data_IF_931701541919
#
_entry.id   IF_931701541919
#
_cell.length_a   1.000
_cell.length_b   1.000
_cell.length_c   1.000
_cell.angle_alpha   90.00
_cell.angle_beta   90.00
_cell.angle_gamma   90.00
#
_symmetry.space_group_name_H-M   'P 1'
#
loop_
_entity.id
_entity.type
_entity.pdbx_description
1 polymer ?
#
# COMPACT_ATOMS: atom_id res chain seq x y z
N UNK A 1 -10.89 -4.87 -5.41
CA UNK A 1 -11.16 -6.00 -5.01
C UNK A 1 -11.47 -5.87 -3.31
N UNK A 2 -12.45 -6.31 -2.55
CA UNK A 2 -12.12 -6.32 -1.05
C UNK A 2 -11.68 -7.36 -0.48
N UNK A 3 -10.62 -7.04 0.32
CA UNK A 3 -9.93 -8.32 0.99
C UNK A 3 -9.49 -7.84 2.28
N UNK A 4 -10.48 -6.61 2.55
CA UNK A 4 -10.86 -6.97 4.33
C UNK A 4 -11.52 -7.97 5.22
N UNK A 5 -11.32 -8.03 6.64
CA UNK A 5 -12.11 -8.80 6.92
C UNK A 5 -13.65 -8.64 7.30
N UNK A 6 -13.92 -7.66 6.72
CA UNK A 6 -15.47 -7.96 6.25
C UNK A 6 -16.23 -9.21 5.58
N UNK A 7 -17.55 -9.11 6.01
CA UNK A 7 -18.20 -10.16 5.95
C UNK A 7 -18.45 -10.46 4.18
N UNK A 8 -18.60 -9.45 3.40
CA UNK A 8 -18.96 -9.60 1.39
C UNK A 8 -17.50 -9.51 0.84
N UNK A 9 -16.09 -9.25 2.14
CA UNK A 9 -14.76 -9.91 1.42
C UNK A 9 -14.64 -10.92 0.74
N UNK A 10 -14.00 -11.02 0.00
CA UNK A 10 -13.40 -12.06 -1.12
C UNK A 10 -13.29 -13.19 -0.28
N UNK A 11 -11.91 -13.41 0.53
CA UNK A 11 -11.45 -14.47 1.56
C UNK A 11 -12.90 -14.96 2.62
N UNK A 12 -13.85 -13.56 3.02
CA UNK A 12 -14.87 -14.21 3.61
C UNK A 12 -15.91 -14.95 2.99
N UNK A 13 -16.15 -14.91 1.71
CA UNK A 13 -17.47 -15.40 0.78
C UNK A 13 -16.88 -16.44 0.38
N UNK A 14 -15.25 -16.83 0.12
CA UNK A 14 -15.06 -17.87 -0.59
C UNK A 14 -14.77 -19.27 0.95
N UNK A 15 -14.38 -18.73 1.81
CA UNK A 15 -14.85 -19.63 3.02
C UNK A 15 -15.66 -19.88 3.92
N UNK A 16 -16.83 -18.81 3.64
CA UNK A 16 -18.32 -19.08 3.94
C UNK A 16 -19.09 -20.19 3.40
N UNK A 17 -18.39 -19.94 2.10
CA UNK A 17 -18.66 -21.09 0.86
C UNK A 17 -17.95 -22.52 0.80
N UNK A 18 -17.15 -22.68 2.35
CA UNK A 18 -16.16 -24.20 2.34
C UNK A 18 -15.07 -24.60 1.45
N UNK A 19 -14.69 -23.49 0.41
CA UNK A 19 -13.85 -23.73 -0.62
C UNK A 19 -12.24 -23.12 -0.49
N UNK A 20 -12.10 -22.54 0.55
CA UNK A 20 -10.82 -21.88 1.42
C UNK A 20 -10.68 -22.06 2.72
N UNK A 21 -9.53 -21.77 3.29
CA UNK A 21 -9.53 -21.08 4.48
C UNK A 21 -9.63 -19.49 5.02
N UNK A 22 -10.25 -18.51 5.50
CA UNK A 22 -10.59 -17.86 5.91
C UNK A 22 -8.89 -16.93 5.96
N UNK A 23 -8.04 -16.74 4.79
CA UNK A 23 -7.04 -16.40 4.32
C UNK A 23 -7.03 -16.03 3.36
N UNK A 24 -5.89 -15.44 2.99
CA UNK A 24 -5.16 -14.90 1.92
C UNK A 24 -3.48 -14.38 1.71
N UNK A 25 -2.80 -14.38 0.93
CA UNK A 25 -1.14 -13.99 1.03
C UNK A 25 -1.21 -12.88 0.17
N UNK A 26 -0.57 -12.28 -0.25
CA UNK A 26 -0.15 -10.97 -1.08
C UNK A 26 1.80 -11.28 -1.24
N UNK A 27 2.19 -10.94 -3.02
CA UNK A 27 2.97 -11.05 -3.37
C UNK A 27 3.54 -10.35 -4.19
N UNK A 28 4.44 -8.70 -3.80
CA UNK A 28 4.99 -7.95 -5.17
C UNK A 28 6.16 -8.19 -5.46
N UNK A 29 5.87 -8.07 -6.81
CA UNK A 29 7.60 -8.23 -7.14
C UNK A 29 7.80 -6.53 -7.65
N UNK A 30 9.26 -6.72 -7.58
CA UNK A 30 10.03 -4.81 -8.16
C UNK A 30 9.65 -4.38 -9.50
N UNK A 31 9.12 -5.33 -10.58
CA UNK A 31 8.87 -5.04 -11.61
C UNK A 31 7.29 -4.61 -12.09
N UNK A 32 6.88 -4.34 -10.35
CA UNK A 32 5.12 -4.15 -10.54
C UNK A 32 3.77 -5.13 -10.34
N UNK A 33 4.71 -6.36 -10.78
CA UNK A 33 3.34 -7.66 -10.79
C UNK A 33 3.60 -8.05 -10.08
N UNK A 34 2.28 -8.94 -8.82
CA UNK A 34 2.32 -9.50 -8.01
C UNK A 34 0.99 -10.69 -8.24
N UNK A 35 1.27 -11.25 -7.36
CA UNK A 35 0.20 -12.29 -7.13
C UNK A 35 -0.65 -12.35 -5.76
N UNK A 36 -1.80 -13.21 -5.72
CA UNK A 36 -2.72 -13.29 -4.64
C UNK A 36 -3.52 -14.69 -4.43
N UNK A 37 -2.76 -15.32 -3.41
CA UNK A 37 -3.64 -16.61 -3.07
C UNK A 37 -4.83 -16.43 -1.77
N UNK A 38 -5.79 -16.90 -2.34
CA UNK A 38 -6.89 -17.51 -1.61
C UNK A 38 -6.74 -18.55 -0.78
N UNK A 39 -6.90 -18.50 0.40
CA UNK A 39 -6.33 -19.67 1.38
C UNK A 39 -5.55 -20.25 1.75
N UNK A 40 -4.37 -19.34 1.42
CA UNK A 40 -3.18 -19.45 1.70
C UNK A 40 -2.80 -19.08 3.44
N UNK A 41 -2.13 -20.24 3.82
CA UNK A 41 -2.01 -19.76 5.76
C UNK A 41 -0.58 -19.25 5.83
N UNK A 42 0.52 -19.87 4.62
CA UNK A 42 1.93 -19.44 5.36
C UNK A 42 2.92 -20.65 5.67
N UNK A 43 3.78 -20.67 5.89
CA UNK A 43 4.31 -21.75 6.57
C UNK A 43 5.06 -21.22 8.11
N UNK A 44 5.20 -21.97 8.93
CA UNK A 44 4.98 -22.12 10.65
C UNK A 44 6.27 -21.59 10.31
N UNK A 45 7.37 -21.37 9.92
CA UNK A 45 8.34 -20.80 10.27
C UNK A 45 8.69 -19.08 10.10
N UNK A 46 7.48 -18.72 9.30
CA UNK A 46 7.43 -17.28 9.00
C UNK A 46 7.38 -16.24 10.29
N UNK A 47 7.91 -15.38 9.82
CA UNK A 47 7.68 -14.23 10.95
C UNK A 47 6.01 -13.79 11.08
N UNK A 48 5.76 -12.99 12.05
CA UNK A 48 4.55 -13.29 12.40
C UNK A 48 4.06 -12.12 13.67
N UNK A 49 2.88 -11.53 13.66
CA UNK A 49 2.43 -10.55 14.32
C UNK A 49 0.56 -10.55 14.50
N UNK A 50 0.29 -10.66 15.83
CA UNK A 50 -1.26 -10.57 15.47
C UNK A 50 -1.44 -9.36 15.26
N UNK A 51 -2.86 -9.28 14.85
CA UNK A 51 -3.86 -8.13 14.33
C UNK A 51 -4.40 -7.48 15.66
N UNK A 52 -4.74 -6.48 15.47
CA UNK A 52 -5.39 -5.46 17.23
C UNK A 52 -6.39 -5.37 16.62
N UNK A 53 -7.33 -5.47 17.76
CA UNK A 53 -8.58 -5.57 17.79
C UNK A 53 -8.86 -3.86 17.99
N UNK A 54 -9.83 -3.04 17.05
CA UNK A 54 -10.49 -1.85 17.27
C UNK A 54 -11.81 -1.94 17.92
N UNK A 55 -11.81 -1.95 19.25
CA UNK A 55 -12.86 -1.72 20.02
C UNK A 55 -13.85 -2.90 19.82
N UNK A 56 -13.13 -3.92 20.12
CA UNK A 56 -13.32 -5.56 20.21
C UNK A 56 -13.23 -6.50 18.56
N UNK A 57 -13.08 -5.87 17.78
CA UNK A 57 -13.50 -6.13 15.96
C UNK A 57 -12.39 -5.67 15.91
N UNK A 58 -12.28 -7.02 14.78
CA UNK A 58 -11.32 -6.89 13.87
C UNK A 58 -11.58 -6.73 12.02
N UNK A 59 -12.00 -5.11 12.54
CA UNK A 59 -12.49 -4.61 11.00
C UNK A 59 -11.50 -4.50 10.05
N UNK A 60 -10.52 -4.14 10.30
CA UNK A 60 -9.12 -4.15 9.59
C UNK A 60 -7.81 -4.82 10.02
N UNK A 61 -6.89 -4.25 9.12
CA UNK A 61 -5.39 -5.17 9.44
C UNK A 61 -4.34 -4.37 10.13
N UNK A 62 -4.56 -3.85 11.35
CA UNK A 62 -3.82 -3.22 12.65
C UNK A 62 -2.99 -3.89 12.92
N UNK A 63 -1.79 -3.78 13.07
CA UNK A 63 -0.68 -4.69 13.40
C UNK A 63 0.04 -3.71 14.42
N UNK A 64 1.02 -4.11 15.57
CA UNK A 64 1.61 -3.21 16.47
C UNK A 64 3.36 -3.60 15.85
N UNK A 65 3.65 -1.90 15.72
CA UNK A 65 5.03 -2.17 15.43
C UNK A 65 5.82 -1.47 16.97
N UNK A 66 6.89 -1.90 17.40
CA UNK A 66 7.65 -1.67 18.74
C UNK A 66 8.31 -0.63 18.21
N UNK A 67 9.03 -0.83 17.37
CA UNK A 67 9.92 0.42 17.25
C UNK A 67 10.47 -0.07 15.56
N UNK A 68 11.50 1.25 15.27
CA UNK A 68 12.09 1.28 13.83
C UNK A 68 13.31 1.09 13.96
N UNK A 69 14.35 0.60 13.31
CA UNK A 69 15.62 0.16 13.75
C UNK A 69 16.27 0.51 11.66
N UNK A 70 17.38 1.84 12.33
CA UNK A 70 18.16 1.62 10.82
C UNK A 70 19.30 1.55 10.91
N UNK A 71 20.10 0.75 10.28
CA UNK A 71 20.60 0.09 10.36
C UNK A 71 21.01 -1.00 11.58
N UNK A 72 21.53 -0.24 11.98
CA UNK A 72 21.96 -1.49 13.84
C UNK A 72 21.19 -1.02 14.85
N UNK A 73 20.96 0.19 14.25
CA UNK A 73 20.17 0.96 15.73
C UNK A 73 18.17 0.86 15.13
N UNK A 74 18.11 0.38 16.64
CA UNK A 74 16.74 0.55 17.07
C UNK A 74 16.52 2.06 18.13
N UNK A 75 15.62 2.58 17.33
CA UNK A 75 14.88 4.43 17.65
C UNK A 75 13.91 3.48 18.63
N UNK A 76 14.59 4.53 20.04
CA UNK A 76 13.87 4.58 21.41
C UNK A 76 12.49 5.43 21.30
N UNK A 77 11.23 4.62 21.54
CA UNK A 77 10.14 5.49 21.50
C UNK A 77 9.29 5.73 20.20
N UNK A 78 9.82 4.45 18.67
CA UNK A 78 9.06 4.67 17.88
C UNK A 78 8.30 3.70 16.91
N UNK A 79 7.54 3.05 18.60
CA UNK A 79 6.04 2.11 18.39
C UNK A 79 5.34 3.14 17.88
N UNK A 80 4.24 2.24 16.75
CA UNK A 80 2.61 3.07 16.53
C UNK A 80 2.21 1.72 16.25
N UNK A 81 1.06 1.71 15.95
CA UNK A 81 -0.01 1.15 15.56
C UNK A 81 -0.34 1.67 14.11
N UNK A 82 -0.14 0.26 13.17
CA UNK A 82 0.00 0.49 11.44
C UNK A 82 -1.05 -0.47 10.58
N UNK A 83 -1.84 -0.09 10.03
CA UNK A 83 -2.22 -0.26 9.29
C UNK A 83 -1.80 -0.48 8.11
N UNK A 84 -1.79 -2.43 7.91
CA UNK A 84 -1.37 -2.67 6.29
C UNK A 84 -2.21 -2.80 5.21
N UNK A 85 -1.97 -2.25 4.43
CA UNK A 85 -2.92 -2.00 3.43
C UNK A 85 -2.26 -1.74 1.76
N UNK A 86 -2.60 -2.84 1.35
CA UNK A 86 -1.91 -3.05 -0.27
C UNK A 86 -2.66 -2.03 -1.22
N UNK A 87 -3.46 -1.36 -0.90
CA UNK A 87 -4.18 -0.21 -1.66
C UNK A 87 -3.63 1.28 -1.47
N UNK A 88 -2.63 1.49 -0.72
CA UNK A 88 -1.64 2.39 -0.46
C UNK A 88 -0.29 2.39 -0.69
N UNK A 89 0.43 2.98 -2.38
CA UNK A 89 1.41 2.80 -2.60
C UNK A 89 2.68 2.92 -1.87
N UNK A 90 2.41 3.54 -0.74
CA UNK A 90 3.87 4.15 -0.15
C UNK A 90 3.54 3.87 1.29
N UNK A 91 4.32 3.94 2.32
CA UNK A 91 4.69 3.60 3.82
C UNK A 91 4.29 4.78 4.29
N UNK A 92 3.24 4.88 5.13
CA UNK A 92 3.06 6.35 6.27
C UNK A 92 3.74 5.95 7.85
N UNK A 93 4.28 7.24 8.12
CA UNK A 93 4.58 7.25 9.71
C UNK A 93 3.93 7.95 10.34
N UNK A 94 4.01 8.14 11.53
CA UNK A 94 2.90 9.09 12.51
C UNK A 94 4.11 10.34 12.57
N UNK A 95 3.65 11.66 12.27
CA UNK A 95 4.78 12.31 12.14
C UNK A 95 5.75 12.76 12.44
N UNK A 96 5.41 12.03 14.70
CA UNK A 96 6.49 12.75 15.50
C UNK A 96 7.64 10.94 14.92
N UNK A 97 6.91 10.10 14.62
CA UNK A 97 7.84 8.82 14.21
C UNK A 97 8.84 8.70 13.17
N UNK A 98 8.08 9.12 12.11
CA UNK A 98 8.54 10.28 10.94
C UNK A 98 10.08 10.81 10.50
N UNK A 99 9.70 11.73 11.72
CA UNK A 99 10.90 12.77 12.20
C UNK A 99 11.81 11.94 12.31
N UNK A 100 11.77 11.15 13.77
CA UNK A 100 12.84 10.75 14.50
C UNK A 100 13.39 9.14 13.19
N UNK A 101 12.66 9.11 12.39
CA UNK A 101 13.32 7.78 11.65
C UNK A 101 13.90 8.10 10.25
N UNK A 102 13.67 9.71 9.74
CA UNK A 102 14.10 9.99 8.75
C UNK A 102 15.23 11.02 8.79
N UNK A 103 15.64 11.53 10.20
CA UNK A 103 16.57 11.93 10.80
C UNK A 103 18.34 11.52 11.45
N UNK A 104 17.56 9.80 11.33
CA UNK A 104 18.15 8.91 11.59
C UNK A 104 19.12 8.02 10.68
N UNK A 105 17.90 7.75 9.63
CA UNK A 105 18.73 7.55 8.33
C UNK A 105 19.31 8.75 7.59
N UNK A 106 19.07 9.86 7.33
CA UNK A 106 19.93 10.93 6.91
C UNK A 106 21.44 10.58 7.34
N UNK A 107 21.14 10.66 8.48
CA UNK A 107 23.10 10.59 9.44
C UNK A 107 23.53 9.18 9.08
N UNK A 108 23.01 8.04 8.73
CA UNK A 108 23.74 6.94 8.26
C UNK A 108 24.29 6.78 6.60
N UNK A 109 23.41 7.56 5.78
CA UNK A 109 23.50 7.88 4.41
C UNK A 109 24.96 8.52 3.96
N UNK A 110 25.58 7.82 3.08
CA UNK A 110 27.06 8.26 2.72
C UNK A 110 26.68 8.97 1.18
N UNK A 111 25.66 9.88 1.60
CA UNK A 111 25.52 10.45 -0.11
C UNK A 111 24.89 11.79 0.51
N UNK A 112 25.24 13.14 -1.04
CA UNK A 112 25.17 14.14 -0.19
C UNK A 112 23.86 14.69 -0.53
N UNK A 113 22.66 14.62 0.46
CA UNK A 113 21.05 14.98 0.50
C UNK A 113 21.24 16.27 -0.56
N UNK A 114 19.82 16.24 -1.09
CA UNK A 114 19.61 17.31 -2.37
C UNK A 114 17.88 17.37 -2.27
N UNK A 115 17.33 18.50 -2.76
CA UNK A 115 16.42 18.69 -2.37
C UNK A 115 15.61 18.45 -4.14
N UNK A 116 14.87 17.59 -4.09
CA UNK A 116 14.00 17.26 -6.02
C UNK A 116 12.55 16.65 -6.00
N UNK A 117 12.22 18.34 -6.41
CA UNK A 117 10.97 19.24 -6.05
C UNK A 117 9.73 18.30 -6.84
N UNK A 118 10.41 17.13 -7.69
CA UNK A 118 9.58 16.23 -8.80
C UNK A 118 9.12 15.37 -7.67
N UNK A 119 9.39 15.01 -6.75
CA UNK A 119 8.59 13.70 -5.91
C UNK A 119 8.38 14.46 -4.47
N UNK A 120 7.29 13.47 -3.87
CA UNK A 120 6.58 13.72 -2.13
C UNK A 120 7.75 13.60 -1.27
N UNK A 121 9.02 13.08 -1.69
CA UNK A 121 9.99 12.59 -0.82
C UNK A 121 11.10 13.84 -0.42
N UNK A 122 11.47 14.28 1.29
CA UNK A 122 12.05 15.33 1.42
C UNK A 122 13.67 14.73 2.04
N UNK A 123 13.93 13.52 1.61
CA UNK A 123 15.29 12.97 2.07
C UNK A 123 15.32 11.99 0.56
N UNK A 124 16.38 12.85 -0.34
CA UNK A 124 16.49 12.46 -1.34
C UNK A 124 18.17 12.81 -1.34
N UNK A 125 19.09 11.91 -2.40
CA UNK A 125 20.27 12.14 -2.00
C UNK A 125 21.29 11.75 -3.63
N UNK A 126 21.96 12.80 -3.88
CA UNK A 126 22.80 12.07 -5.52
C UNK A 126 23.61 11.17 -4.98
N UNK A 127 23.98 10.22 -5.67
CA UNK A 127 25.11 9.42 -6.02
C UNK A 127 25.80 9.13 -7.05
N UNK A 128 26.81 8.49 -7.12
CA UNK A 128 27.50 8.22 -8.75
C UNK A 128 26.69 6.96 -9.35
N UNK A 129 26.31 6.79 -10.03
CA UNK A 129 25.87 5.29 -10.79
C UNK A 129 26.82 4.21 -10.58
N UNK A 130 27.86 4.57 -10.86
CA UNK A 130 29.55 3.85 -10.61
C UNK A 130 29.72 3.21 -8.78
N UNK A 131 28.60 3.86 -7.87
CA UNK A 131 29.07 3.80 -6.39
C UNK A 131 28.11 2.66 -6.33
N UNK A 132 28.03 1.73 -5.19
CA UNK A 132 26.90 0.75 -4.79
C UNK A 132 25.90 1.79 -3.80
N UNK A 133 25.08 1.96 -4.26
CA UNK A 133 24.11 3.00 -3.06
C UNK A 133 23.80 2.12 -1.88
N UNK A 134 24.86 2.84 -1.08
CA UNK A 134 25.25 2.07 0.54
C UNK A 134 23.91 2.51 1.46
N UNK A 135 22.61 1.74 1.02
CA UNK A 135 21.60 2.41 1.74
C UNK A 135 21.16 2.14 2.76
N UNK A 136 21.46 3.00 4.38
CA UNK A 136 20.75 1.69 5.75
C UNK A 136 19.79 1.12 5.57
N UNK A 137 20.22 -0.15 5.85
CA UNK A 137 18.55 -0.94 5.88
C UNK A 137 17.84 -0.87 7.28
N UNK A 138 16.34 -0.61 6.44
CA UNK A 138 15.60 -0.24 7.64
C UNK A 138 14.59 -1.06 7.90
N UNK A 139 14.45 -1.44 9.18
CA UNK A 139 13.25 -2.41 9.79
C UNK A 139 12.68 -2.05 10.67
N UNK A 140 11.33 -2.83 10.69
CA UNK A 140 10.63 -2.96 11.88
C UNK A 140 10.66 -4.39 12.78
N UNK A 141 10.51 -3.83 14.15
CA UNK A 141 10.54 -4.09 15.23
C UNK A 141 8.99 -4.69 15.25
N UNK A 142 8.77 -5.79 15.61
CA UNK A 142 7.07 -6.42 16.11
C UNK A 142 7.38 -7.33 17.42
N UNK A 143 6.62 -7.47 18.06
CA UNK A 143 6.20 -8.14 19.52
C UNK A 143 6.49 -9.41 18.90
N UNK A 144 7.46 -10.27 20.37
CA UNK A 144 8.15 -11.30 20.41
C UNK A 144 9.51 -11.74 19.34
N UNK A 145 9.99 -9.99 19.83
CA UNK A 145 11.13 -9.96 18.48
C UNK A 145 10.92 -10.44 17.13
N UNK A 146 10.13 -10.09 16.87
CA UNK A 146 9.32 -10.29 15.25
C UNK A 146 10.30 -9.55 13.93
N UNK A 147 11.15 -9.51 13.21
CA UNK A 147 12.19 -8.40 12.38
C UNK A 147 11.26 -8.55 11.58
N UNK A 148 10.45 -7.40 10.67
CA UNK A 148 10.79 -7.18 9.48
C UNK A 148 11.28 -6.24 8.49
N UNK A 149 12.34 -6.71 8.10
CA UNK A 149 13.83 -5.92 6.95
C UNK A 149 12.93 -5.46 5.68
N UNK A 150 12.83 -4.32 5.48
CA UNK A 150 12.25 -3.33 3.84
C UNK A 150 13.25 -4.16 2.76
N UNK A 151 12.86 -4.49 2.14
CA UNK A 151 13.17 -4.75 0.72
C UNK A 151 14.34 -4.09 0.82
N UNK A 152 13.68 -3.18 -0.07
CA UNK A 152 14.09 -1.38 -0.45
C UNK A 152 13.10 -0.44 0.15
N UNK A 153 14.15 0.03 0.76
CA UNK A 153 13.33 1.60 2.07
C UNK A 153 13.32 2.63 0.62
N UNK A 154 14.16 2.75 -0.39
CA UNK A 154 14.45 3.53 -1.28
C UNK A 154 13.52 3.63 -2.66
N UNK A 155 13.23 5.11 -3.19
CA UNK A 155 12.79 4.98 -5.19
C UNK A 155 14.21 5.59 -5.44
N UNK A 156 14.36 4.72 -6.48
CA UNK A 156 15.64 5.16 -7.49
C UNK A 156 14.57 5.90 -8.50
N UNK A 157 15.47 7.40 -8.92
CA UNK A 157 15.28 7.58 -9.98
C UNK A 157 16.60 8.13 -11.14
N UNK A 158 16.89 7.45 -12.07
CA UNK A 158 17.62 7.32 -13.19
C UNK A 158 17.97 8.58 -13.80
N UNK A 159 18.39 9.60 -13.95
CA UNK A 159 18.57 10.61 -14.11
C UNK A 159 19.59 10.74 -15.84
N UNK A 160 21.19 10.26 -15.42
CA UNK A 160 21.39 9.97 -16.55
C UNK A 160 22.80 9.04 -16.15
N UNK A 161 23.78 8.56 -17.60
CA UNK A 161 24.37 7.30 -17.31
C UNK A 161 25.07 7.32 -16.08
N UNK A 162 25.90 8.95 -15.51
CA UNK A 162 26.79 8.81 -14.22
C UNK A 162 26.24 8.85 -13.29
N UNK A 163 24.84 9.42 -12.87
CA UNK A 163 24.23 10.02 -12.60
C UNK A 163 22.63 9.40 -11.82
N UNK A 164 22.74 9.21 -10.56
CA UNK A 164 21.24 8.58 -9.86
C UNK A 164 20.87 9.50 -8.62
N UNK A 165 19.76 9.64 -8.57
CA UNK A 165 18.90 9.92 -7.06
C UNK A 165 18.34 9.06 -6.87
N UNK A 166 18.38 8.90 -5.49
CA UNK A 166 17.30 7.60 -4.69
C UNK A 166 16.71 8.91 -3.71
N UNK A 167 15.32 8.36 -3.24
CA UNK A 167 15.23 9.53 -1.99
C UNK A 167 14.16 7.91 -1.17
N UNK A 168 14.60 8.65 0.33
CA UNK A 168 13.72 7.52 1.13
C UNK A 168 12.41 7.71 1.04
N UNK A 169 11.50 6.64 0.44
CA UNK A 169 10.03 6.52 0.05
C UNK A 169 9.20 6.22 1.55
N UNK A 170 8.91 7.24 2.33
CA UNK A 170 8.53 7.07 3.53
C UNK A 170 7.72 8.96 3.47
N UNK A 171 6.41 9.09 3.93
CA UNK A 171 6.00 9.68 4.37
C UNK A 171 5.25 10.56 5.67
N UNK A 172 5.26 11.68 6.09
CA UNK A 172 4.01 11.59 7.59
C UNK A 172 2.97 11.09 6.87
N UNK A 173 2.18 10.82 8.43
CA UNK A 173 0.66 11.43 7.85
C UNK A 173 0.67 11.90 9.71
N UNK A 174 -0.87 12.83 9.27
CA UNK A 174 -1.22 13.47 10.36
C UNK A 174 -2.48 12.67 11.24
N UNK A 175 -2.08 11.26 11.16
CA UNK A 175 -2.72 10.18 12.10
C UNK A 175 -2.18 9.71 13.91
N UNK A 176 -2.61 9.00 14.11
CA UNK A 176 -2.03 8.54 15.34
C UNK A 176 -1.51 7.02 15.04
N UNK A 177 -1.86 6.78 13.84
CA UNK A 177 -1.47 5.48 13.16
C UNK A 177 -0.82 5.90 11.96
N UNK A 178 0.13 4.42 11.78
CA UNK A 178 0.91 4.69 10.49
C UNK A 178 0.27 3.42 9.42
N UNK A 179 0.93 3.54 8.09
CA UNK A 179 0.43 2.71 7.04
C UNK A 179 1.56 2.18 6.23
N UNK A 180 1.45 0.80 6.19
CA UNK A 180 2.41 -0.38 5.79
C UNK A 180 2.14 -0.48 4.36
N UNK A 181 2.17 0.15 3.51
CA UNK A 181 2.22 0.06 2.11
C UNK A 181 2.87 -1.03 1.25
N UNK A 182 2.33 -1.01 -0.01
CA UNK A 182 2.46 -1.94 -0.72
C UNK A 182 4.34 -1.34 -1.15
N UNK A 183 4.82 -0.25 -1.27
CA UNK A 183 6.10 -0.11 -1.33
C UNK A 183 7.22 -1.59 -0.56
N UNK A 184 6.44 -1.36 0.92
CA UNK A 184 7.09 -2.17 2.03
C UNK A 184 6.58 -3.85 1.94
N UNK A 185 5.96 -4.09 1.72
CA UNK A 185 4.97 -5.35 1.39
C UNK A 185 5.95 -6.07 -0.11
N UNK A 186 6.73 -4.95 -0.71
CA UNK A 186 7.18 -5.82 -2.19
C UNK A 186 8.51 -6.52 -1.68
N UNK A 187 8.93 -7.71 -2.30
CA UNK A 187 9.81 -8.51 -1.91
C UNK A 187 9.45 -9.67 -1.02
N UNK A 188 8.08 -9.13 -0.69
CA UNK A 188 7.24 -10.25 0.57
C UNK A 188 6.49 -11.43 0.73
N UNK A 189 6.46 -12.27 0.69
CA UNK A 189 5.10 -13.23 1.45
C UNK A 189 4.13 -13.09 2.19
N UNK A 190 3.46 -11.59 2.15
CA UNK A 190 2.26 -11.05 3.00
C UNK A 190 1.40 -12.11 3.17
N UNK A 191 0.89 -12.97 4.63
CA UNK A 191 0.11 -13.39 5.04
C UNK A 191 -1.03 -13.13 5.62
N UNK A 192 -2.49 -12.94 5.23
CA UNK A 192 -3.39 -12.40 6.08
C UNK A 192 -4.17 -13.54 7.09
N UNK A 193 -3.72 -14.07 7.87
CA UNK A 193 -4.72 -15.17 8.33
C UNK A 193 -5.96 -14.76 9.45
N UNK A 194 -7.10 -14.46 8.79
CA UNK A 194 -8.53 -14.41 9.82
C UNK A 194 -8.84 -15.00 11.07
N UNK A 195 -8.38 -16.78 10.00
CA UNK A 195 -8.74 -18.07 11.33
C UNK A 195 -7.85 -18.05 12.59
N UNK A 196 -6.78 -17.17 12.45
CA UNK A 196 -6.09 -17.53 13.48
C UNK A 196 -5.21 -15.58 14.39
N UNK A 197 -5.99 -14.61 13.41
CA UNK A 197 -6.17 -13.05 13.53
C UNK A 197 -5.17 -12.63 13.56
N UNK A 198 -3.87 -12.82 12.63
CA UNK A 198 -2.62 -12.83 12.74
C UNK A 198 -1.92 -12.55 10.95
N UNK A 199 -1.02 -11.40 10.74
CA UNK A 199 -0.04 -10.61 9.72
C UNK A 199 1.48 -12.11 9.98
N UNK A 200 1.58 -12.86 8.82
CA UNK A 200 2.59 -13.43 8.67
C UNK A 200 3.41 -12.97 7.77
N UNK A 201 5.16 -13.03 7.65
CA UNK A 201 5.75 -12.81 5.92
C UNK A 201 6.86 -13.50 6.20
N UNK A 202 7.54 -13.61 4.76
CA UNK A 202 8.63 -14.33 4.91
C UNK A 202 9.58 -13.39 3.65
N UNK A 203 10.58 -13.17 3.24
CA UNK A 203 11.37 -12.83 2.11
C UNK A 203 11.05 -13.73 1.13
N UNK A 204 10.37 -13.58 -0.20
CA UNK A 204 9.86 -14.21 -1.13
C UNK A 204 10.28 -14.01 -2.40
N UNK A 205 10.88 -14.68 -3.46
CA UNK A 205 11.04 -14.18 -4.97
C UNK A 205 9.57 -14.16 -5.55
N UNK A 206 8.98 -13.16 -5.28
CA UNK A 206 7.48 -13.51 -6.42
C UNK A 206 7.30 -13.58 -7.47
N UNK A 207 8.70 -13.63 -8.62
CA UNK A 207 8.85 -14.52 -9.80
C UNK A 207 8.31 -15.97 -9.85
N UNK A 208 8.10 -16.39 -11.01
CA UNK A 208 7.88 -17.76 -11.39
C UNK A 208 7.53 -18.87 -10.80
N UNK A 209 7.49 -18.97 -9.74
CA UNK A 209 6.65 -20.06 -9.12
C UNK A 209 5.39 -20.35 -9.88
N UNK A 210 5.45 -20.58 -11.10
CA UNK A 210 4.55 -21.86 -11.54
C UNK A 210 4.76 -23.66 -10.77
N UNK A 211 5.35 -23.25 -9.42
CA UNK A 211 4.90 -24.32 -8.48
C UNK A 211 3.59 -24.42 -8.11
N UNK A 212 3.18 -25.12 -9.39
CA UNK A 212 1.63 -26.57 -9.10
C UNK A 212 1.60 -27.36 -7.63
N UNK A 213 1.52 -26.73 -7.06
CA UNK A 213 1.08 -27.06 -5.95
C UNK A 213 -0.87 -26.95 -6.44
N UNK A 214 -0.97 -27.74 -7.06
CA UNK A 214 -2.30 -28.12 -7.26
C UNK A 214 -2.66 -27.76 -6.19
N UNK A 215 -3.83 -27.02 -6.03
CA UNK A 215 -4.64 -26.56 -4.65
C UNK A 215 -5.88 -27.73 -5.18
N UNK A 216 -5.41 -28.87 -4.28
CA UNK A 216 -6.41 -30.24 -3.87
C UNK A 216 -7.65 -30.03 -3.44
N UNK A 217 -8.51 -29.10 -4.57
CA UNK A 217 -9.97 -28.75 -3.58
C UNK A 217 -10.28 -30.00 -3.31
N UNK A 218 -10.60 -30.49 -1.99
CA UNK A 218 -10.83 -31.57 -1.74
C UNK A 218 -12.58 -31.46 -2.08
N UNK A 219 -12.73 -32.75 -2.59
CA UNK A 219 -13.93 -33.16 -3.01
C UNK A 219 -15.51 -32.10 -2.48
N UNK A 220 -16.18 -31.17 -2.75
CA UNK A 220 -17.57 -30.82 -2.24
C UNK A 220 -17.51 -31.79 -1.70
N UNK A 221 -18.19 -30.77 0.06
CA UNK A 221 -18.72 -31.48 0.77
C UNK A 221 -20.39 -32.04 0.33
N UNK A 222 -20.69 -33.14 0.31
CA UNK A 222 -21.94 -33.74 -0.34
C UNK A 222 -22.86 -33.23 0.15
N UNK A 223 -23.51 -31.82 -0.05
CA UNK A 223 -24.76 -31.56 -0.29
C UNK A 223 -25.77 -31.70 -0.42
N UNK A 224 -26.22 -33.45 0.03
CA UNK A 224 -27.70 -33.34 -0.37
C UNK A 224 -29.11 -32.51 0.04
N UNK A 225 -29.30 -31.44 -0.81
CA UNK A 225 -30.15 -30.79 -1.24
C UNK A 225 -30.64 -30.05 -2.27
N UNK A 226 -31.74 -30.44 -2.92
CA UNK A 226 -31.92 -29.60 -4.16
C UNK A 226 -31.96 -28.27 -4.52
N UNK A 227 -31.44 -27.71 -4.84
CA UNK A 227 -31.79 -26.73 -4.90
C UNK A 227 -30.95 -25.92 -6.54
N UNK A 228 -31.87 -26.28 -8.21
CA UNK A 228 -31.08 -25.65 -8.90
C UNK A 228 -31.71 -25.02 -9.36
N UNK A 229 -29.90 -23.95 -9.67
CA UNK A 229 -30.52 -22.80 -10.35
C UNK A 229 -30.47 -22.75 -11.89
N UNK A 230 -31.59 -22.26 -12.51
CA UNK A 230 -31.35 -22.91 -13.93
C UNK A 230 -30.36 -22.44 -14.99
N UNK A 231 -30.34 -23.56 -15.75
CA UNK A 231 -29.23 -23.46 -16.77
C UNK A 231 -30.04 -22.95 -17.84
N UNK A 232 -29.49 -22.03 -18.99
CA UNK A 232 -29.93 -21.61 -19.98
C UNK A 232 -31.10 -22.85 -20.71
N UNK A 233 -31.96 -21.54 -21.09
CA UNK A 233 -32.35 -22.00 -22.43
C UNK A 233 -32.21 -21.38 -23.50
N UNK A 234 -31.13 -22.37 -24.78
CA UNK A 234 -31.09 -21.69 -25.70
C UNK A 234 -32.55 -21.20 -26.50
N UNK A 235 -32.24 -19.89 -26.94
CA UNK A 235 -33.44 -19.30 -27.93
C UNK A 235 -32.42 -18.67 -29.43
N UNK A 236 -33.10 -19.30 -29.96
CA UNK A 236 -32.83 -19.54 -31.70
C UNK A 236 -33.05 -18.13 -31.82
N UNK A 237 -31.78 -17.74 -32.60
CA UNK A 237 -32.13 -16.10 -33.08
C UNK A 237 -32.21 -16.53 -34.81
N UNK A 238 -32.91 -15.08 -35.21
CA UNK A 238 -32.88 -15.49 -37.01
C UNK A 238 -32.24 -15.16 -37.54
N UNK A 239 -31.16 -14.80 -38.44
CA UNK A 239 -30.10 -14.77 -39.27
C UNK A 239 -30.60 -13.66 -39.96
N UNK A 240 -30.17 -12.02 -39.47
CA UNK A 240 -30.38 -10.84 -40.71
C UNK A 240 -28.66 -10.44 -40.61
N UNK A 241 -28.42 -9.70 -41.87
CA UNK A 241 -26.54 -9.64 -42.51
C UNK A 241 -25.98 -8.60 -41.42
N UNK A 242 -24.94 -8.93 -41.22
CA UNK A 242 -23.95 -8.29 -40.12
C UNK A 242 -23.65 -7.09 -41.10
N UNK A 243 -23.27 -5.83 -39.79
CA UNK A 243 -22.99 -4.56 -40.26
C UNK A 243 -21.67 -4.80 -39.51
N UNK A 244 -20.56 -4.35 -40.61
CA UNK A 244 -19.20 -4.27 -40.13
C UNK A 244 -18.77 -3.29 -38.69
N UNK A 245 -18.21 -3.72 -38.23
CA UNK A 245 -17.89 -2.77 -36.92
C UNK A 245 -16.59 -1.62 -36.96
N UNK A 246 -16.95 -0.27 -36.13
CA UNK A 246 -15.74 0.85 -36.49
C UNK A 246 -14.92 0.14 -35.94
N UNK A 247 -13.74 0.98 -37.20
CA UNK A 247 -12.31 0.90 -37.10
C UNK A 247 -11.99 1.93 -36.22
N UNK A 248 -11.22 1.97 -35.39
CA UNK A 248 -10.49 2.74 -34.28
C UNK A 248 -9.52 3.45 -34.87
N UNK A 249 -9.61 4.66 -35.63
CA UNK A 249 -8.26 5.47 -36.00
C UNK A 249 -6.92 5.70 -35.02
N UNK A 250 -5.91 5.25 -36.02
CA UNK A 250 -4.73 6.09 -35.59
C UNK A 250 -4.72 7.76 -35.11
N UNK A 251 -5.06 7.97 -34.07
CA UNK A 251 -4.58 9.57 -33.89
C UNK A 251 -2.97 10.03 -34.56
N UNK A 252 -2.82 10.57 -35.51
CA UNK A 252 -1.31 11.38 -35.81
C UNK A 252 -1.33 12.51 -34.89
N UNK A 253 0.32 12.27 -34.51
CA UNK A 253 0.94 13.32 -33.88
C UNK A 253 1.01 14.73 -34.85
N UNK A 254 0.31 15.92 -34.49
CA UNK A 254 0.90 17.51 -35.25
C UNK A 254 1.51 17.74 -34.08
N UNK A 255 2.54 18.11 -33.89
CA UNK A 255 3.40 19.39 -33.40
C UNK A 255 2.73 20.58 -33.53
N UNK A 256 2.43 21.38 -32.53
CA UNK A 256 2.01 22.73 -32.53
C UNK A 256 2.22 23.23 -31.84
N UNK A 257 3.49 24.08 -31.10
CA UNK A 257 3.81 25.29 -29.97
C UNK A 257 2.86 26.85 -29.83
N UNK A 258 2.33 27.48 -29.19
CA UNK A 258 3.16 28.50 -28.87
C UNK A 258 3.82 28.96 -27.41
N UNK A 259 4.51 29.68 -27.28
CA UNK A 259 5.23 30.52 -26.43
C UNK A 259 4.44 31.07 -25.53
N UNK A 260 5.11 30.73 -24.54
CA UNK A 260 4.87 31.76 -22.78
C UNK A 260 4.24 33.32 -23.25
N UNK A 261 3.47 33.80 -22.21
CA UNK A 261 3.58 34.74 -21.61
C UNK A 261 3.31 34.55 -19.80
N UNK A 262 3.84 35.00 -18.94
CA UNK A 262 3.64 35.14 -17.94
C UNK A 262 2.61 36.19 -17.03
N UNK A 263 2.20 35.57 -16.06
CA UNK A 263 1.82 36.90 -14.68
C UNK A 263 0.79 36.32 -14.15
N UNK A 264 1.16 36.19 -12.52
CA UNK A 264 0.93 35.64 -11.57
C UNK A 264 -0.69 36.47 -11.33
N UNK A 265 -1.26 36.15 -10.29
CA UNK A 265 -1.91 36.60 -9.23
C UNK A 265 -2.31 36.13 -7.99
N UNK A 266 -1.52 35.87 -6.97
CA UNK A 266 -2.13 36.43 -5.49
C UNK A 266 -3.01 36.97 -5.28
N UNK A 267 -4.40 36.74 -5.39
CA UNK A 267 -5.31 37.34 -4.00
C UNK A 267 -6.83 36.63 -4.62
N UNK A 268 -7.21 37.06 -3.39
CA UNK A 268 -8.64 36.46 -3.21
C UNK A 268 -9.46 34.88 -2.56
N UNK A 269 -8.72 34.68 -1.60
CA UNK A 269 -9.70 33.67 -0.65
C UNK A 269 -9.71 34.26 0.99
N UNK A 270 -10.10 35.51 0.92
CA UNK A 270 -10.31 36.00 2.49
C UNK A 270 -11.67 37.24 1.91
N UNK A 271 -12.87 37.03 1.77
CA UNK A 271 -14.40 37.40 1.58
C UNK A 271 -15.35 36.95 2.37
N UNK A 272 -15.06 35.13 2.75
CA UNK A 272 -16.42 34.54 3.68
C UNK A 272 -16.46 34.82 4.77
N UNK A 273 -15.83 35.42 5.79
CA UNK A 273 -15.76 35.01 7.07
C UNK A 273 -16.29 36.90 8.05
N UNK A 274 -16.13 37.78 7.19
CA UNK A 274 -16.49 39.09 7.72
C UNK A 274 -18.12 39.51 7.68
N UNK A 275 -19.04 38.93 6.82
CA UNK A 275 -20.33 39.04 6.34
C UNK A 275 -21.17 38.29 7.59
N UNK A 276 -20.39 37.62 8.98
CA UNK A 276 -21.26 36.17 10.03
C UNK A 276 -21.11 37.40 10.81
N UNK A 277 -20.23 38.31 11.40
CA UNK A 277 -20.33 38.74 12.53
C UNK A 277 -20.60 40.00 13.00
N UNK A 278 -21.46 40.50 11.92
CA UNK A 278 -22.60 41.66 12.22
C UNK A 278 -23.98 41.28 12.49
N UNK A 279 -24.43 40.23 12.83
CA UNK A 279 -25.33 40.12 13.29
C UNK A 279 -25.76 39.14 14.21
N UNK A 280 -25.03 39.36 15.15
CA UNK A 280 -25.35 39.09 16.94
C UNK A 280 -24.55 39.72 17.80
N UNK A 281 -25.08 41.46 17.47
CA UNK A 281 -25.35 42.15 19.10
C UNK A 281 -25.67 43.26 18.52
N UNK A 282 -26.94 43.43 19.70
CA UNK A 282 -27.47 44.49 20.02
C UNK A 282 -27.71 44.77 21.25
N UNK A 283 -27.60 45.80 22.10
CA UNK A 283 -27.58 46.30 23.29
C UNK A 283 -27.00 45.48 24.55
N UNK A 284 -26.35 46.26 24.85
CA UNK A 284 -26.15 47.03 26.46
C UNK A 284 -24.59 47.62 27.05
N UNK A 285 -25.41 49.42 26.42
CA UNK A 285 -24.38 49.91 27.75
C UNK A 285 -25.41 51.66 27.42
N UNK A 286 -25.80 52.11 28.81
CA UNK A 286 -26.17 53.54 29.25
C UNK A 286 -26.80 53.62 30.26
N UNK A 287 -26.41 53.07 32.00
CA UNK A 287 -26.43 54.35 32.80
C UNK A 287 -25.96 53.10 34.09
#
# INVERSE_FOLDING_TARGET
MGLGPGSISVPSLLSKAGLIKNSFSLCFDDNGSGRILFGDQGHTSDHSTPFLPEEGKYDTFFVRVESCCIGNLCLKSSGFKALVDSGSSFTFLPTDIYHTVVLEFDKQVNAKRISYQQVPWNYCYNTSSKESQNVPALQFLFPDNQNFSVHNPTYSISQNQDFAVFCLSLQPIDDNYGVIGQNFMTGHHMVFDMEKFKLSWSNFNCQGASDSSEVNLGPPPNVNSSTRLPANDHQSMPKTPAVPAPVAGRTTSKSSAPQQTSLFPVLHLAHSLLSLLLLVCPFVLTT
#
